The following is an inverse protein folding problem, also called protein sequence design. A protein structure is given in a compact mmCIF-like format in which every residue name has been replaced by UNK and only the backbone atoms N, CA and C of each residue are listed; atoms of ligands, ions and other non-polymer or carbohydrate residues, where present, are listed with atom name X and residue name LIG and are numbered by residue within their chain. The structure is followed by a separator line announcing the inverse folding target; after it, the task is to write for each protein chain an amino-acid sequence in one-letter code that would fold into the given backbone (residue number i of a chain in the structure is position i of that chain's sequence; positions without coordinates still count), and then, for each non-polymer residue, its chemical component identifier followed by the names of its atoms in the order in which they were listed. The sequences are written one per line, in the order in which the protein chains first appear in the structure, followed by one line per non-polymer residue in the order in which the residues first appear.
data_IF_911409889728
#
_entry.id   IF_911409889728
#
_cell.length_a   1.000
_cell.length_b   1.000
_cell.length_c   1.000
_cell.angle_alpha   90.00
_cell.angle_beta   90.00
_cell.angle_gamma   90.00
#
_symmetry.space_group_name_H-M   'P 1'
#
loop_
_entity.id
_entity.type
_entity.pdbx_description
1 polymer ?
#
# COMPACT_ATOMS: atom_id res chain seq x y z
N UNK A 1 -9.41 3.92 8.64
CA UNK A 1 -8.10 3.43 9.49
C UNK A 1 -7.43 4.06 10.18
N UNK A 2 -7.08 3.16 11.16
CA UNK A 2 -5.56 4.40 12.50
C UNK A 2 -4.22 3.39 12.00
N UNK A 3 -4.25 2.22 11.31
CA UNK A 3 -2.64 1.97 10.90
C UNK A 3 -1.67 2.19 11.76
N UNK A 4 -2.13 1.49 12.91
CA UNK A 4 -1.27 1.48 14.04
C UNK A 4 -0.98 -0.05 14.42
N UNK A 5 -0.07 -0.67 15.55
CA UNK A 5 0.11 -1.58 16.58
C UNK A 5 -0.55 -1.47 17.48
N UNK A 6 -1.61 -2.81 17.90
CA UNK A 6 -1.91 -1.93 19.25
C UNK A 6 -1.98 -3.42 19.63
N UNK A 7 -0.87 -4.24 19.66
CA UNK A 7 -0.06 -5.45 20.93
C UNK A 7 0.53 -5.05 21.57
N UNK A 8 -0.37 -5.37 23.02
CA UNK A 8 0.49 -4.92 24.03
C UNK A 8 2.14 -5.08 23.99
N UNK A 9 3.04 -6.41 23.55
CA UNK A 9 4.30 -6.51 23.04
C UNK A 9 5.07 -5.52 22.80
N UNK A 10 4.17 -4.68 21.36
CA UNK A 10 5.45 -3.72 20.92
C UNK A 10 4.35 -2.54 21.05
N UNK A 11 4.30 -2.20 22.74
CA UNK A 11 3.66 -0.98 23.29
C UNK A 11 4.93 -0.09 22.97
N UNK A 12 5.93 -0.22 23.91
CA UNK A 12 6.89 0.47 23.62
C UNK A 12 7.77 0.32 22.39
N UNK A 13 7.58 -0.05 21.09
CA UNK A 13 7.70 0.23 19.59
C UNK A 13 7.98 1.95 19.23
N UNK A 14 8.61 2.16 18.30
CA UNK A 14 8.20 3.35 17.92
C UNK A 14 7.17 2.88 16.91
N UNK A 15 6.07 3.61 16.34
CA UNK A 15 5.06 3.69 15.93
C UNK A 15 5.94 3.53 14.61
N UNK A 16 5.18 2.65 13.47
CA UNK A 16 5.40 2.37 12.28
C UNK A 16 4.97 4.23 11.67
N UNK A 17 5.52 4.75 9.87
CA UNK A 17 5.46 5.63 9.65
C UNK A 17 4.40 5.32 9.08
N UNK A 18 3.51 5.79 8.68
CA UNK A 18 2.18 5.78 8.20
C UNK A 18 1.99 6.45 6.39
N UNK A 19 2.03 5.52 5.32
CA UNK A 19 1.90 6.43 4.28
C UNK A 19 0.55 5.90 3.70
N UNK A 20 0.13 7.32 3.54
CA UNK A 20 -1.58 7.56 2.11
C UNK A 20 -0.93 7.84 0.63
N UNK A 21 -1.26 7.05 0.07
CA UNK A 21 -1.27 7.48 -1.11
C UNK A 21 -2.53 7.79 -1.74
N UNK A 22 -2.75 9.33 -2.30
CA UNK A 22 -3.52 9.38 -2.40
C UNK A 22 -3.09 11.01 -3.65
N UNK A 23 -3.47 10.56 -4.68
CA UNK A 23 -2.57 11.39 -6.22
C UNK A 23 -3.65 12.79 -6.47
N UNK A 24 -4.79 12.66 -6.21
CA UNK A 24 -5.95 13.81 -6.68
C UNK A 24 -6.53 14.32 -5.26
N UNK A 25 -6.00 13.99 -4.21
CA UNK A 25 -6.24 14.92 -2.60
C UNK A 25 -8.10 14.73 -2.23
N UNK A 26 -8.33 13.53 -2.78
CA UNK A 26 -9.59 13.01 -1.93
C UNK A 26 -9.89 13.03 -0.67
N UNK A 27 -8.96 12.32 0.02
CA UNK A 27 -8.12 12.19 1.82
C UNK A 27 -8.60 13.83 2.54
N UNK A 28 -9.81 13.90 3.33
CA UNK A 28 -9.69 14.95 3.88
C UNK A 28 -8.40 14.91 5.47
N UNK A 29 -8.10 15.84 5.77
CA UNK A 29 -7.08 16.35 6.48
C UNK A 29 -7.57 15.53 8.16
N UNK A 30 -8.68 15.59 8.53
CA UNK A 30 -9.65 15.34 9.85
C UNK A 30 -9.48 13.74 9.65
N UNK A 31 -9.26 12.70 8.96
CA UNK A 31 -9.27 11.40 9.15
C UNK A 31 -8.06 10.88 9.83
N UNK A 32 -8.91 9.95 10.78
CA UNK A 32 -7.74 8.97 11.61
C UNK A 32 -6.53 8.66 11.12
N UNK A 33 -6.30 8.25 9.89
CA UNK A 33 -5.00 7.89 9.42
C UNK A 33 -4.38 9.37 9.49
N UNK A 34 -4.06 10.48 9.94
CA UNK A 34 -3.26 11.63 9.84
C UNK A 34 -3.91 12.19 11.26
N UNK A 35 -4.39 11.41 12.38
CA UNK A 35 -4.26 11.97 13.58
C UNK A 35 -2.43 11.91 14.34
N UNK A 36 -1.95 12.20 15.20
CA UNK A 36 -1.21 12.07 15.85
C UNK A 36 -0.45 10.84 16.74
N UNK A 37 -1.41 9.59 16.31
CA UNK A 37 -1.18 8.49 17.11
C UNK A 37 0.41 7.62 16.58
N UNK A 38 0.58 8.23 15.28
CA UNK A 38 1.95 7.98 14.46
C UNK A 38 2.05 9.02 13.51
N UNK A 39 3.85 8.97 13.27
CA UNK A 39 3.98 9.97 11.52
C UNK A 39 3.59 9.07 10.62
N UNK A 40 2.79 10.86 9.96
CA UNK A 40 2.29 9.85 8.64
C UNK A 40 3.02 10.91 7.79
N UNK A 41 3.43 9.91 6.47
CA UNK A 41 3.51 10.69 5.26
C UNK A 41 2.22 10.82 4.35
N UNK A 42 1.82 11.69 3.68
CA UNK A 42 1.10 11.76 2.08
C UNK A 42 1.92 11.67 1.00
N UNK A 43 2.21 10.47 0.26
CA UNK A 43 2.50 10.47 -1.11
C UNK A 43 1.08 10.80 -2.34
N UNK A 44 1.33 12.04 -2.69
CA UNK A 44 0.40 12.73 -3.86
C UNK A 44 1.24 13.58 -5.23
N UNK A 45 0.22 13.85 -5.92
CA UNK A 45 0.71 14.87 -7.24
C UNK A 45 0.13 16.19 -7.31
N UNK A 46 1.02 17.03 -8.45
CA UNK A 46 0.19 18.15 -8.62
C UNK A 46 -1.04 18.02 -8.48
N UNK A 47 -2.18 17.19 -8.77
CA UNK A 47 -3.06 17.10 -8.88
C UNK A 47 -3.89 17.21 -8.24
N UNK A 48 -3.25 17.22 -6.48
CA UNK A 48 -4.04 18.03 -5.32
C UNK A 48 -3.54 19.15 -5.43
N UNK A 49 -4.54 19.77 -4.51
CA UNK A 49 -4.45 21.51 -4.94
C UNK A 49 -3.89 22.03 -3.41
N UNK A 50 -3.06 23.31 -3.76
CA UNK A 50 -2.20 23.69 -2.94
C UNK A 50 -3.02 24.06 -1.37
N UNK A 51 -4.24 24.14 -1.04
CA UNK A 51 -5.07 24.03 -0.16
C UNK A 51 -5.10 22.56 0.48
N UNK A 52 -5.41 21.69 -0.19
CA UNK A 52 -5.82 20.46 0.38
C UNK A 52 -4.37 20.10 1.34
N UNK A 53 -2.98 20.07 0.20
CA UNK A 53 -1.93 19.55 0.46
C UNK A 53 -1.48 20.58 2.28
N UNK A 54 -2.00 22.19 2.38
CA UNK A 54 -1.77 22.77 3.79
C UNK A 54 -2.27 22.01 4.05
N UNK A 55 -4.00 22.05 4.41
CA UNK A 55 -4.56 21.12 5.36
C UNK A 55 -3.80 19.72 5.65
N UNK A 56 -3.54 18.80 4.94
CA UNK A 56 -2.59 17.65 5.79
C UNK A 56 -1.05 18.37 6.46
N UNK A 57 -0.54 19.22 6.27
CA UNK A 57 0.68 19.90 6.87
C UNK A 57 0.02 20.37 8.53
N UNK A 58 -0.75 20.79 8.11
CA UNK A 58 -1.84 21.73 9.34
C UNK A 58 -2.32 20.75 10.33
N UNK A 59 -2.56 19.57 9.81
CA UNK A 59 -3.22 18.14 10.54
C UNK A 59 -2.37 17.15 10.59
N UNK A 60 -0.47 17.94 10.58
CA UNK A 60 0.39 17.37 11.26
C UNK A 60 0.87 15.86 10.11
N UNK A 61 0.85 16.39 9.12
CA UNK A 61 1.16 14.62 8.14
C UNK A 61 2.65 15.55 7.70
N UNK A 62 3.23 14.57 6.98
CA UNK A 62 4.62 15.12 5.70
C UNK A 62 3.54 14.85 4.28
N UNK A 63 4.10 15.71 3.64
CA UNK A 63 3.46 16.11 2.09
C UNK A 63 4.63 15.84 1.09
N UNK A 64 4.48 14.63 0.48
CA UNK A 64 5.55 14.19 -0.90
C UNK A 64 4.90 14.30 -2.05
N UNK A 65 5.02 15.45 -2.96
CA UNK A 65 4.31 15.77 -4.22
C UNK A 65 5.48 14.95 -5.02
N UNK A 66 4.97 13.84 -6.10
CA UNK A 66 5.22 12.81 -6.87
C UNK A 66 5.62 12.72 -7.93
N UNK A 67 6.33 12.54 -9.06
CA UNK A 67 5.90 12.17 -10.19
C UNK A 67 4.58 11.22 -10.56
N UNK A 68 4.09 11.17 -11.57
CA UNK A 68 2.83 10.42 -11.62
C UNK A 68 2.85 9.32 -12.59
N UNK A 69 2.09 8.21 -12.12
CA UNK A 69 2.82 7.09 -13.13
C UNK A 69 2.24 6.90 -14.64
N UNK A 70 2.16 6.43 -15.40
CA UNK A 70 1.57 5.99 -16.48
C UNK A 70 -0.05 5.87 -16.25
N UNK A 71 -1.14 5.35 -15.52
CA UNK A 71 -2.24 5.93 -14.82
C UNK A 71 -2.39 6.80 -14.47
N UNK A 72 -1.66 8.00 -14.23
CA UNK A 72 -2.38 9.03 -13.30
C UNK A 72 -2.23 9.25 -12.08
N UNK A 73 -1.61 7.80 -11.40
CA UNK A 73 -1.51 8.01 -10.28
C UNK A 73 -0.01 8.28 -9.37
N UNK A 74 0.29 8.09 -8.48
CA UNK A 74 1.78 8.73 -8.22
C UNK A 74 2.26 7.22 -8.33
N UNK A 75 3.81 7.74 -8.91
CA UNK A 75 4.95 6.68 -8.94
C UNK A 75 5.38 6.26 -7.78
N UNK A 76 4.55 4.85 -8.00
CA UNK A 76 5.58 3.93 -6.31
C UNK A 76 6.71 3.65 -6.62
N UNK A 77 7.82 3.39 -7.63
CA UNK A 77 9.15 2.76 -7.21
C UNK A 77 9.97 4.50 -7.20
N UNK A 78 9.38 5.60 -6.99
CA UNK A 78 9.80 7.08 -6.68
C UNK A 78 9.17 6.86 -4.81
N UNK A 79 7.91 6.92 -5.05
CA UNK A 79 8.04 6.53 -3.11
C UNK A 79 9.06 6.08 -2.21
N UNK A 80 9.12 4.54 -3.12
CA UNK A 80 9.71 3.33 -2.32
C UNK A 80 11.39 4.15 -2.06
N UNK A 81 11.67 4.68 -3.09
CA UNK A 81 12.62 5.72 -3.67
C UNK A 81 13.33 6.41 -2.14
N UNK A 82 11.75 7.30 -2.29
CA UNK A 82 12.19 8.08 -1.24
C UNK A 82 12.16 7.51 0.13
N UNK A 83 11.13 6.69 0.45
CA UNK A 83 10.73 6.33 1.63
C UNK A 83 12.71 5.55 2.29
N UNK A 84 13.55 4.71 1.31
CA UNK A 84 14.43 4.28 1.73
C UNK A 84 15.43 5.55 2.29
N UNK A 85 15.31 6.61 0.96
CA UNK A 85 16.00 7.80 1.57
C UNK A 85 15.73 8.15 2.82
N UNK A 86 14.78 7.90 3.29
CA UNK A 86 14.13 7.74 5.00
C UNK A 86 14.63 7.15 5.90
N UNK A 87 15.50 6.13 5.51
CA UNK A 87 15.72 4.94 6.26
C UNK A 87 14.43 4.17 6.61
N UNK A 88 13.31 3.95 5.63
CA UNK A 88 12.68 3.12 5.53
C UNK A 88 12.79 2.01 5.05
N UNK A 89 13.25 0.78 5.76
CA UNK A 89 13.72 -0.65 4.90
C UNK A 89 12.63 -1.65 4.81
N UNK A 90 11.83 -1.42 5.06
CA UNK A 90 10.62 -2.52 5.13
C UNK A 90 9.13 -1.46 4.76
N UNK A 91 8.36 -1.86 4.16
CA UNK A 91 6.70 -1.53 3.92
C UNK A 91 5.70 -2.59 3.78
N UNK A 92 4.65 -2.13 4.83
CA UNK A 92 3.34 -3.19 4.55
C UNK A 92 2.69 -2.30 3.83
N UNK A 93 2.26 -3.13 2.65
CA UNK A 93 1.54 -2.12 1.77
C UNK A 93 -0.39 -2.69 1.55
N UNK A 94 -1.16 -2.48 2.70
CA UNK A 94 -2.28 -2.52 2.76
C UNK A 94 -3.11 -1.90 2.13
N UNK A 95 -3.88 -2.17 1.47
CA UNK A 95 -5.02 -1.25 0.22
C UNK A 95 -6.16 -1.67 -0.57
N UNK A 96 -6.45 -0.74 -1.45
CA UNK A 96 -7.65 -1.64 -2.48
C UNK A 96 -7.02 -2.40 -3.28
N UNK A 97 -7.14 -3.16 -3.97
CA UNK A 97 -6.81 -4.02 -5.31
C UNK A 97 -6.18 -3.21 -6.14
N UNK A 98 -6.41 -1.87 -6.65
CA UNK A 98 -6.11 -1.06 -7.41
C UNK A 98 -4.36 -0.41 -6.97
N UNK A 99 -4.38 -0.35 -5.82
CA UNK A 99 -2.79 -0.26 -5.31
C UNK A 99 -2.22 -1.26 -5.34
N UNK A 100 -2.71 -2.52 -4.88
CA UNK A 100 -1.99 -3.78 -4.79
C UNK A 100 -1.38 -3.97 -6.41
N UNK A 101 -2.40 -3.98 -7.52
CA UNK A 101 -2.18 -4.27 -9.09
C UNK A 101 -0.67 -3.46 -9.26
N UNK A 102 -0.85 -1.75 -9.05
CA UNK A 102 -0.19 -0.92 -9.41
C UNK A 102 1.07 -1.03 -8.68
N UNK A 103 1.35 -1.68 -7.39
CA UNK A 103 2.29 -1.92 -7.02
C UNK A 103 2.64 -3.15 -7.46
N UNK A 104 2.28 -4.28 -7.73
CA UNK A 104 2.85 -5.41 -8.67
C UNK A 104 3.33 -4.77 -10.07
N UNK A 105 2.22 -4.19 -10.71
CA UNK A 105 2.44 -3.96 -11.99
C UNK A 105 4.23 -3.06 -11.93
N UNK A 106 4.30 -2.03 -11.21
CA UNK A 106 5.37 -1.28 -11.13
C UNK A 106 6.44 -2.17 -10.70
N UNK A 107 6.77 -3.10 -9.52
CA UNK A 107 7.70 -3.82 -9.50
C UNK A 107 8.10 -3.65 -8.10
N UNK A 108 7.79 -2.57 -7.05
CA UNK A 108 8.22 -2.71 -5.98
C UNK A 108 7.53 -3.72 -4.95
N UNK A 109 6.98 -4.98 -5.30
CA UNK A 109 6.84 -5.68 -4.26
C UNK A 109 7.44 -7.14 -3.91
N UNK A 110 8.34 -7.20 -3.47
CA UNK A 110 9.22 -8.42 -3.06
C UNK A 110 8.23 -9.89 -2.02
N UNK A 111 7.43 -9.64 -1.60
CA UNK A 111 6.67 -10.50 -0.85
C UNK A 111 5.43 -10.34 -1.02
N UNK A 112 4.38 -11.20 -1.32
CA UNK A 112 2.81 -11.61 -0.88
C UNK A 112 2.83 -12.13 0.58
N UNK A 113 1.98 -11.80 1.27
CA UNK A 113 0.83 -11.78 2.25
C UNK A 113 -0.34 -12.34 1.87
N UNK A 114 -1.00 -13.27 1.42
CA UNK A 114 -2.43 -13.52 1.41
C UNK A 114 -3.39 -14.45 2.48
N UNK A 115 -4.16 -13.77 2.67
CA UNK A 115 -5.00 -14.23 3.87
C UNK A 115 -6.61 -14.63 3.02
N UNK A 116 -7.04 -15.62 2.94
CA UNK A 116 -7.87 -16.85 2.14
C UNK A 116 -8.74 -17.21 3.46
N UNK A 117 -10.04 -16.81 3.50
CA UNK A 117 -11.11 -17.28 4.27
C UNK A 117 -12.35 -17.97 3.56
N UNK A 118 -12.59 -18.68 4.50
CA UNK A 118 -13.69 -20.38 4.19
C UNK A 118 -15.15 -19.97 3.54
N UNK A 119 -15.24 -18.71 3.57
CA UNK A 119 -16.16 -17.90 2.69
C UNK A 119 -16.26 -17.38 1.47
N UNK A 120 -17.61 -17.69 0.48
CA UNK A 120 -17.77 -17.68 -0.57
C UNK A 120 -19.03 -16.32 -0.74
N UNK A 121 -18.20 -15.54 -1.58
CA UNK A 121 -18.89 -14.28 -1.75
C UNK A 121 -19.38 -14.74 -2.94
N UNK A 122 -18.91 -14.87 -4.26
CA UNK A 122 -19.31 -14.89 -5.67
C UNK A 122 -19.96 -13.11 -6.25
N UNK A 123 -19.97 -13.29 -7.37
CA UNK A 123 -20.59 -12.36 -8.29
C UNK A 123 -19.31 -11.52 -9.30
N UNK A 124 -20.01 -11.33 -10.90
CA UNK A 124 -19.32 -10.84 -11.63
C UNK A 124 -18.33 -9.39 -11.04
N UNK A 125 -19.13 -8.34 -10.55
CA UNK A 125 -18.99 -6.78 -9.83
C UNK A 125 -17.97 -7.07 -8.24
N UNK A 126 -17.65 -8.39 -7.92
CA UNK A 126 -17.13 -8.59 -6.79
C UNK A 126 -15.79 -8.15 -6.74
N UNK A 127 -15.53 -7.27 -5.91
CA UNK A 127 -14.24 -6.50 -5.59
C UNK A 127 -13.04 -7.89 -5.38
N UNK A 128 -12.04 -7.95 -6.27
CA UNK A 128 -10.71 -8.96 -6.03
C UNK A 128 -10.00 -8.54 -5.50
N UNK A 129 -8.73 -8.87 -5.28
CA UNK A 129 -7.57 -8.47 -4.22
C UNK A 129 -6.66 -8.15 -5.70
N UNK A 130 -6.89 -8.24 -6.95
CA UNK A 130 -6.05 -7.02 -7.42
C UNK A 130 -6.95 -6.50 -9.00
N UNK A 131 -7.05 -5.51 -8.63
CA UNK A 131 -7.90 -4.92 -9.88
C UNK A 131 -7.14 -3.61 -10.91
N UNK A 132 -6.89 -3.55 -12.60
CA UNK A 132 -6.38 -3.05 -13.31
C UNK A 132 -6.44 -4.11 -14.64
N UNK A 133 -5.36 -3.62 -15.42
CA UNK A 133 -5.09 -4.19 -17.01
C UNK A 133 -4.81 -5.46 -16.82
N UNK A 134 -4.31 -6.05 -15.71
CA UNK A 134 -3.63 -7.12 -15.83
C UNK A 134 -2.15 -7.30 -16.53
N UNK A 135 -1.44 -8.78 -16.58
CA UNK A 135 -0.69 -9.12 -17.45
C UNK A 135 -1.15 -10.03 -18.36
N UNK A 136 -0.68 -9.26 -19.86
CA UNK A 136 -0.79 -9.89 -21.09
C UNK A 136 -0.15 -9.54 -21.87
N UNK A 137 0.10 -10.74 -22.76
CA UNK A 137 -0.50 -12.25 -22.50
C UNK A 137 0.16 -12.97 -21.36
N UNK A 138 -0.67 -14.22 -20.73
CA UNK A 138 0.36 -15.02 -19.37
C UNK A 138 1.68 -15.18 -19.09
N UNK A 139 1.89 -15.54 -20.39
CA UNK A 139 3.63 -15.32 -20.31
C UNK A 139 4.38 -14.18 -20.03
N UNK A 140 3.52 -13.12 -20.27
CA UNK A 140 4.10 -11.63 -19.09
C UNK A 140 3.57 -11.57 -17.75
N UNK A 141 2.89 -12.61 -16.71
CA UNK A 141 3.03 -12.83 -15.77
C UNK A 141 4.13 -12.95 -15.00
N UNK A 142 3.84 -11.97 -13.90
CA UNK A 142 5.06 -12.33 -12.59
C UNK A 142 5.12 -13.42 -11.85
N UNK A 143 5.88 -14.47 -12.26
CA UNK A 143 6.09 -15.49 -11.40
C UNK A 143 6.12 -14.94 -9.92
N UNK A 144 5.68 -16.23 -9.19
CA UNK A 144 5.77 -16.35 -7.61
C UNK A 144 5.96 -17.40 -6.93
N UNK A 145 6.93 -17.44 -5.95
CA UNK A 145 6.85 -18.93 -5.36
C UNK A 145 6.33 -18.68 -3.73
N UNK A 146 5.54 -19.82 -3.66
CA UNK A 146 5.00 -20.34 -2.16
C UNK A 146 6.27 -21.01 -1.40
N UNK A 147 6.34 -19.84 -0.25
CA UNK A 147 7.26 -19.74 1.04
C UNK A 147 6.79 -20.50 1.92
N UNK A 148 5.41 -20.19 2.07
CA UNK A 148 4.99 -21.16 3.23
C UNK A 148 3.09 -20.95 2.83
N UNK A 149 2.61 -22.14 3.59
CA UNK A 149 0.92 -22.42 3.86
C UNK A 149 0.99 -22.44 4.89
N UNK A 150 -0.40 -21.67 5.94
CA UNK A 150 -0.44 -22.04 6.86
C UNK A 150 -1.38 -21.68 7.56
N UNK A 151 -2.28 -22.53 7.99
CA UNK A 151 -3.77 -22.09 8.60
C UNK A 151 -4.11 -21.69 10.02
N UNK A 152 -4.28 -20.58 9.65
CA UNK A 152 -4.43 -19.79 11.04
C UNK A 152 -6.37 -19.67 11.09
N UNK A 153 -6.55 -20.90 12.83
CA UNK A 153 -8.04 -20.63 13.04
C UNK A 153 -8.68 -21.53 11.33
N UNK A 154 -9.65 -20.68 11.35
CA UNK A 154 -10.83 -21.54 9.98
C UNK A 154 -10.02 -20.79 8.63
N UNK A 155 -8.91 -19.84 8.35
CA UNK A 155 -8.10 -19.21 7.45
C UNK A 155 -7.07 -19.98 7.28
N UNK A 156 -6.54 -19.44 6.06
CA UNK A 156 -5.26 -19.73 5.44
C UNK A 156 -4.58 -18.61 4.81
N UNK A 157 -3.34 -18.78 5.70
CA UNK A 157 -2.15 -17.87 5.48
C UNK A 157 -0.95 -18.40 3.96
N UNK A 158 -1.13 -17.58 3.01
CA UNK A 158 0.02 -18.27 2.00
C UNK A 158 1.08 -17.01 2.40
N UNK A 159 2.09 -17.23 2.28
CA UNK A 159 3.39 -16.47 2.01
C UNK A 159 4.18 -17.05 0.69
N UNK A 160 3.95 -15.96 -0.47
CA UNK A 160 5.13 -15.87 -1.72
C UNK A 160 5.76 -14.83 -2.09
N UNK A 161 7.31 -15.37 -2.18
CA UNK A 161 7.97 -14.11 -2.93
C UNK A 161 7.55 -13.92 -4.37
N UNK A 162 7.88 -12.73 -4.22
CA UNK A 162 7.98 -12.27 -6.06
C UNK A 162 9.23 -12.59 -6.42
N UNK A 163 9.47 -13.61 -7.12
CA UNK A 163 10.85 -13.30 -7.99
C UNK A 163 10.91 -12.44 -9.38
N UNK A 164 11.56 -11.62 -9.23
CA UNK A 164 12.35 -10.46 -10.56
C UNK A 164 13.66 -11.08 -10.25
N UNK A 165 13.95 -11.64 -11.53
CA UNK A 165 15.59 -10.84 -12.13
C UNK A 165 15.49 -9.38 -12.12
N UNK A 166 16.41 -9.13 -10.59
CA UNK A 166 16.70 -7.59 -10.87
C UNK A 166 18.17 -7.43 -11.77
#
# INVERSE_FOLDING_TARGET
PRLTVRDPVFASARPPVRVVVDPSGRVPGDRRALDVAAPTLIATTELASTPRRQEWVDAGADVAVLDRDRTGGVSLPALIELLGKRDLQGVVLEGGPTLAWSAIRDGVVDQLVLYIAPMLVGGREATGWLAGSGFAPVGRAAPVEIVSIERLGPDVKVVADVHRDR
#
